data_IF_082965560516
#
_entry.id   IF_082965560516
#
_cell.length_a   1.000
_cell.length_b   1.000
_cell.length_c   1.000
_cell.angle_alpha   90.00
_cell.angle_beta   90.00
_cell.angle_gamma   90.00
#
_symmetry.space_group_name_H-M   'P 1'
#
loop_
_entity.id
_entity.type
_entity.pdbx_description
1 polymer ?
#
# COMPACT_ATOMS: atom_id res chain seq x y z
N UNK A 1 19.95 0.47 -14.79
CA UNK A 1 18.59 0.87 -13.90
C UNK A 1 17.98 -0.09 -12.94
N UNK A 2 17.67 -0.24 -11.44
CA UNK A 2 17.59 -0.89 -11.03
C UNK A 2 15.71 -0.69 -10.80
N UNK A 3 14.96 -0.73 -11.22
CA UNK A 3 13.35 -0.32 -10.84
C UNK A 3 12.83 -0.68 -9.43
N UNK A 4 13.40 -0.55 -8.77
CA UNK A 4 12.79 -1.05 -7.61
C UNK A 4 11.30 -1.02 -6.88
N UNK A 5 10.65 0.00 -7.60
CA UNK A 5 9.13 0.61 -7.40
C UNK A 5 8.24 -0.57 -8.27
N UNK A 6 8.85 -0.62 -9.73
CA UNK A 6 8.22 -1.93 -10.38
C UNK A 6 7.91 -2.77 -10.23
N UNK A 7 9.60 -3.43 -9.12
CA UNK A 7 9.60 -4.90 -8.57
C UNK A 7 9.00 -4.93 -7.38
N UNK A 8 8.85 -4.11 -6.43
CA UNK A 8 7.22 -4.18 -5.78
C UNK A 8 6.25 -4.17 -5.89
N UNK A 9 5.95 -3.14 -6.86
CA UNK A 9 4.62 -3.17 -7.78
C UNK A 9 3.77 -4.77 -8.13
N UNK A 10 5.07 -5.43 -8.52
CA UNK A 10 4.83 -6.56 -9.30
C UNK A 10 4.61 -7.46 -8.05
N UNK A 11 5.94 -7.59 -7.03
CA UNK A 11 5.30 -8.06 -5.66
C UNK A 11 4.40 -8.55 -5.05
N UNK A 12 3.63 -7.02 -4.85
CA UNK A 12 2.24 -6.58 -4.26
C UNK A 12 1.22 -7.22 -4.68
N UNK A 13 1.42 -6.84 -6.65
CA UNK A 13 0.32 -7.71 -7.24
C UNK A 13 0.24 -9.34 -6.91
N UNK A 14 1.26 -9.84 -7.05
CA UNK A 14 1.31 -11.56 -6.84
C UNK A 14 1.43 -12.04 -5.41
N UNK A 15 1.28 -11.36 -4.32
CA UNK A 15 1.47 -11.66 -3.38
C UNK A 15 0.07 -11.71 -2.56
N UNK A 16 -0.01 -13.29 -2.16
CA UNK A 16 -1.19 -13.71 -1.47
C UNK A 16 -1.82 -13.02 -0.36
N UNK A 17 -0.63 -12.52 0.67
CA UNK A 17 -0.89 -11.65 1.41
C UNK A 17 0.43 -10.98 1.35
N UNK A 18 -0.04 -9.87 3.01
CA UNK A 18 0.98 -8.33 3.03
C UNK A 18 2.54 -9.21 3.95
N UNK A 19 3.14 -8.74 3.36
CA UNK A 19 4.66 -9.10 3.98
C UNK A 19 4.50 -8.59 5.28
N UNK A 20 5.39 -9.14 6.11
CA UNK A 20 5.42 -9.13 7.64
C UNK A 20 6.42 -7.32 7.45
N UNK A 21 6.30 -6.65 8.94
CA UNK A 21 7.40 -5.33 9.07
C UNK A 21 9.05 -6.17 9.08
N UNK A 22 9.24 -7.10 9.73
CA UNK A 22 10.47 -7.77 8.98
C UNK A 22 11.17 -7.64 7.89
N UNK A 23 10.39 -8.85 6.94
CA UNK A 23 10.57 -8.59 5.54
C UNK A 23 10.63 -7.34 4.66
N UNK A 24 9.71 -6.81 5.02
CA UNK A 24 9.80 -5.19 4.60
C UNK A 24 11.26 -4.67 4.94
N UNK A 25 11.31 -4.58 5.89
CA UNK A 25 12.95 -3.93 6.46
C UNK A 25 13.98 -3.98 5.67
N UNK A 26 13.64 -5.44 4.94
CA UNK A 26 15.28 -5.65 3.90
C UNK A 26 14.99 -4.83 2.78
N UNK A 27 13.85 -4.42 2.59
CA UNK A 27 13.77 -3.05 1.29
C UNK A 27 13.65 -1.84 1.49
N UNK A 28 14.17 -1.10 0.24
CA UNK A 28 14.17 0.10 0.38
C UNK A 28 12.40 0.63 0.34
N UNK A 29 12.63 2.33 0.73
CA UNK A 29 11.20 3.00 0.43
C UNK A 29 10.72 2.52 -1.00
N UNK A 30 11.41 2.74 -1.94
CA UNK A 30 10.70 2.64 -3.58
C UNK A 30 10.72 0.64 -3.77
N UNK A 31 10.77 0.14 -3.33
CA UNK A 31 10.07 -1.48 -3.37
C UNK A 31 9.14 -1.59 -2.43
N UNK A 32 9.27 -1.27 -0.60
CA UNK A 32 7.79 -1.14 -0.18
C UNK A 32 7.00 -0.16 -1.00
N UNK A 33 6.78 0.78 -1.20
CA UNK A 33 5.89 1.87 -1.89
C UNK A 33 5.17 1.02 -3.08
N UNK A 34 6.05 0.74 -4.43
CA UNK A 34 5.84 -0.42 -4.91
C UNK A 34 4.68 -1.38 -4.52
N UNK A 35 5.28 -2.69 -3.28
CA UNK A 35 4.54 -3.32 -2.97
C UNK A 35 3.26 -3.08 -2.23
N UNK A 36 3.27 -2.06 -1.29
CA UNK A 36 1.76 -1.42 -0.94
C UNK A 36 0.84 -1.07 -1.54
N UNK A 37 1.15 -0.41 -3.26
CA UNK A 37 0.46 0.12 -4.76
C UNK A 37 -0.18 -1.22 -4.85
N UNK A 38 0.76 -2.29 -5.69
CA UNK A 38 0.64 -3.62 -5.94
C UNK A 38 -0.17 -4.51 -5.09
N UNK A 39 -0.42 -4.21 -4.37
CA UNK A 39 -1.29 -5.26 -2.88
C UNK A 39 -2.66 -4.68 -2.54
N UNK A 40 -2.42 -3.18 -2.82
CA UNK A 40 -3.91 -2.59 -2.63
C UNK A 40 -4.32 -2.95 -4.41
N UNK A 41 -3.50 -2.44 -5.20
CA UNK A 41 -4.41 -3.04 -6.67
C UNK A 41 -5.29 -4.31 -6.59
N UNK A 42 -4.29 -5.24 -6.63
CA UNK A 42 -4.67 -6.52 -6.08
C UNK A 42 -5.94 -6.80 -5.39
N UNK A 43 -6.09 -6.42 -4.24
CA UNK A 43 -7.18 -6.47 -3.33
C UNK A 43 -8.28 -5.47 -3.95
N UNK A 44 -8.03 -4.59 -4.67
CA UNK A 44 -9.14 -4.09 -5.28
C UNK A 44 -9.79 -4.65 -6.82
N UNK A 45 -9.10 -5.54 -7.55
CA UNK A 45 -9.50 -6.43 -8.51
C UNK A 45 -10.44 -7.90 -7.96
N UNK A 46 -9.82 -7.92 -6.90
CA UNK A 46 -10.73 -9.28 -6.56
C UNK A 46 -11.34 -8.63 -5.58
N UNK A 47 -12.08 -8.30 -4.43
CA UNK A 47 -13.32 -7.57 -3.94
C UNK A 47 -14.03 -6.54 -4.74
N UNK A 48 -13.66 -6.03 -5.73
CA UNK A 48 -14.23 -4.78 -5.93
C UNK A 48 -14.44 -3.31 -5.14
N UNK A 49 -14.27 -3.62 -3.90
CA UNK A 49 -14.04 -2.53 -2.75
C UNK A 49 -12.72 -1.72 -3.06
N UNK A 50 -12.91 -0.60 -3.03
CA UNK A 50 -11.78 1.04 -3.08
C UNK A 50 -11.69 1.19 -2.26
N UNK A 51 -12.66 1.34 -0.97
CA UNK A 51 -12.60 1.54 0.52
C UNK A 51 -11.38 0.67 1.38
N UNK A 52 -11.72 -1.11 1.10
CA UNK A 52 -11.07 -2.05 1.95
C UNK A 52 -9.50 -2.16 1.35
N UNK A 53 -9.56 -2.03 -0.03
CA UNK A 53 -8.35 -1.51 -0.66
C UNK A 53 -7.52 -0.58 -0.49
N UNK A 54 -8.11 0.78 0.07
CA UNK A 54 -7.37 1.96 0.52
C UNK A 54 -6.79 1.81 1.90
N UNK A 55 -7.68 0.85 3.44
CA UNK A 55 -7.97 0.90 4.50
C UNK A 55 -6.51 0.00 4.58
N UNK A 56 -6.40 -1.05 3.98
CA UNK A 56 -4.74 -1.88 3.68
C UNK A 56 -3.94 -1.24 3.57
N UNK A 57 -3.83 -0.25 2.36
CA UNK A 57 -2.78 0.18 2.21
C UNK A 57 -2.26 1.34 3.16
N UNK A 58 -3.44 2.09 4.08
CA UNK A 58 -2.90 2.21 5.20
C UNK A 58 -2.36 1.30 6.67
N UNK A 59 -2.26 0.20 6.81
CA UNK A 59 -1.89 -0.43 7.72
C UNK A 59 -0.78 -0.58 6.84
N UNK A 60 -0.10 -0.96 5.61
CA UNK A 60 0.86 -1.53 5.43
C UNK A 60 2.22 -0.40 5.04
N UNK A 61 1.24 0.58 4.80
CA UNK A 61 2.03 2.32 5.04
C UNK A 61 2.56 2.50 6.18
N UNK A 62 1.90 2.35 7.27
CA UNK A 62 2.54 2.18 9.07
C UNK A 62 3.79 0.93 8.94
N UNK A 63 2.70 -0.24 8.51
CA UNK A 63 3.69 -1.29 8.99
C UNK A 63 5.31 -1.59 8.52
N UNK A 64 5.40 -0.25 7.40
CA UNK A 64 6.63 -0.86 6.55
C UNK A 64 7.34 0.79 6.74
N UNK A 65 6.66 1.32 7.42
CA UNK A 65 7.63 2.78 7.52
C UNK A 65 7.60 3.67 6.83
N UNK A 66 6.93 3.36 6.05
CA UNK A 66 6.64 4.51 4.93
C UNK A 66 6.13 5.66 4.83
N UNK A 67 6.24 6.91 4.16
CA UNK A 67 5.67 8.53 4.25
C UNK A 67 4.47 8.07 3.93
N UNK A 68 3.33 8.47 4.71
CA UNK A 68 2.32 8.47 4.50
C UNK A 68 1.38 9.08 3.37
N UNK A 69 2.13 10.33 2.80
CA UNK A 69 1.79 11.54 1.89
C UNK A 69 2.29 11.04 0.59
N UNK A 70 3.37 10.38 0.60
CA UNK A 70 3.79 9.67 -0.23
C UNK A 70 2.86 8.86 -0.90
N UNK A 71 2.36 7.58 0.02
CA UNK A 71 1.58 6.85 -0.54
C UNK A 71 -0.23 6.95 -0.78
N UNK A 72 -0.67 8.06 0.31
CA UNK A 72 -1.72 8.98 -0.30
C UNK A 72 -2.03 9.38 -1.61
N UNK A 73 -0.73 10.06 -2.34
CA UNK A 73 -0.29 10.39 -3.42
C UNK A 73 -1.03 10.21 -4.67
N UNK A 74 -0.89 8.70 -4.18
CA UNK A 74 -1.31 7.83 -5.60
C UNK A 74 -3.41 7.54 -5.62
N UNK A 75 -3.42 7.88 -4.27
CA UNK A 75 -4.94 7.45 -4.35
C UNK A 75 -5.79 9.28 -4.60
N UNK A 76 -4.60 10.34 -4.43
CA UNK A 76 -4.92 11.15 -4.71
C UNK A 76 -5.59 11.72 -6.11
N UNK A 77 -5.23 10.49 -7.27
CA UNK A 77 -5.85 10.58 -8.71
C UNK A 77 -7.52 10.49 -8.76
N UNK A 78 -7.40 9.83 -8.00
CA UNK A 78 -9.54 10.26 -8.19
C UNK A 78 -9.98 9.69 -6.31
N UNK A 79 -9.60 10.99 -5.96
CA UNK A 79 -9.92 11.84 -4.76
C UNK A 79 -11.17 11.30 -4.56
N UNK A 80 -12.39 10.41 -4.04
CA UNK A 80 -13.43 9.99 -3.16
C UNK A 80 -12.45 10.47 -1.65
N UNK A 81 -13.41 11.77 -1.32
CA UNK A 81 -12.91 11.84 0.60
C UNK A 81 -13.40 10.67 1.57
N UNK A 82 -14.06 9.89 0.99
CA UNK A 82 -13.91 8.27 1.42
C UNK A 82 -12.85 6.99 1.54
N UNK A 83 -12.35 7.17 0.30
CA UNK A 83 -11.26 6.17 0.22
C UNK A 83 -9.76 7.07 1.16
N UNK A 84 -9.43 7.98 1.00
CA UNK A 84 -8.78 8.48 2.29
C UNK A 84 -9.17 8.93 3.77
N UNK A 85 -9.99 8.68 3.75
CA UNK A 85 -10.60 8.45 5.28
C UNK A 85 -10.23 6.63 5.78
N UNK A 86 -10.66 6.52 4.93
CA UNK A 86 -10.15 4.36 5.34
C UNK A 86 -8.71 4.42 5.29
N UNK A 87 -7.82 5.05 4.29
CA UNK A 87 -6.61 4.74 4.14
C UNK A 87 -5.98 5.32 5.88
N UNK A 88 -6.64 6.49 6.10
CA UNK A 88 -6.28 7.38 7.35
C UNK A 88 -6.57 6.13 8.02
N UNK A 89 -7.92 5.65 8.70
CA UNK A 89 -8.17 4.79 9.54
C UNK A 89 -7.50 3.31 9.80
N UNK A 90 -6.92 3.00 8.67
CA UNK A 90 -5.84 2.15 8.34
C UNK A 90 -4.47 2.20 8.71
N UNK A 91 -4.14 3.60 8.69
CA UNK A 91 -2.83 3.85 8.96
C UNK A 91 -3.01 4.06 10.51
N UNK A 92 -4.19 4.63 10.90
CA UNK A 92 -3.86 5.03 12.49
C UNK A 92 -4.00 3.49 13.18
N UNK A 93 -4.44 2.10 13.13
CA UNK A 93 -4.80 1.11 13.30
C UNK A 93 -3.67 0.66 13.80
N UNK A 94 -1.92 0.31 13.17
CA UNK A 94 -0.94 0.09 13.53
C UNK A 94 -0.36 1.25 14.32
N UNK A 95 -0.48 2.16 15.62
CA UNK A 95 0.00 2.88 15.42
C UNK A 95 -0.01 2.56 17.17
#
# INVERSE_FOLDING_TARGET
MNNHFGKGLLAGMRAEQADTAQNAAHFCSDYKRGFVLGYSQRMFEQTGDRQLSAWEAGILTRRYGLDRDMVMDFFKENPSSTTLRYFMAGYRLEG
#
